data_IF_986037289414
#
_entry.id   IF_986037289414
#
_cell.length_a   1.000
_cell.length_b   1.000
_cell.length_c   1.000
_cell.angle_alpha   90.00
_cell.angle_beta   90.00
_cell.angle_gamma   90.00
#
_symmetry.space_group_name_H-M   'P 1'
#
loop_
_entity.id
_entity.type
_entity.pdbx_description
1 polymer ?
#
# COMPACT_ATOMS: atom_id res chain seq x y z
N UNK A 1 13.40 10.05 -59.83
CA UNK A 1 13.36 9.29 -58.99
C UNK A 1 13.14 10.15 -57.57
N UNK A 2 12.35 10.04 -57.34
CA UNK A 2 11.71 10.84 -55.58
C UNK A 2 11.69 9.63 -54.89
N UNK A 3 12.56 10.10 -53.59
CA UNK A 3 12.58 9.02 -52.73
C UNK A 3 11.51 9.36 -51.48
N UNK A 4 10.26 8.81 -51.79
CA UNK A 4 9.41 8.58 -50.31
C UNK A 4 10.29 8.49 -48.70
N UNK A 5 10.59 9.18 -47.88
CA UNK A 5 11.03 8.67 -47.13
C UNK A 5 9.68 8.45 -46.03
N UNK A 6 9.38 7.49 -45.68
CA UNK A 6 8.27 7.29 -44.56
C UNK A 6 8.55 6.95 -43.54
N UNK A 7 8.68 8.36 -42.94
CA UNK A 7 8.88 8.27 -41.21
C UNK A 7 7.53 7.37 -40.75
N UNK A 8 8.47 6.28 -40.55
CA UNK A 8 7.47 5.34 -39.34
C UNK A 8 7.63 6.21 -37.73
N UNK A 9 6.61 6.78 -37.28
CA UNK A 9 6.77 7.29 -36.17
C UNK A 9 6.21 6.62 -35.25
N UNK A 10 6.88 5.50 -34.92
CA UNK A 10 6.76 4.81 -33.61
C UNK A 10 5.92 5.40 -32.49
N UNK A 11 4.77 5.11 -32.64
CA UNK A 11 3.89 5.57 -31.08
C UNK A 11 4.32 4.62 -30.05
N UNK A 12 5.95 5.03 -29.16
CA UNK A 12 5.60 4.58 -27.96
C UNK A 12 4.95 5.06 -27.18
N UNK A 13 3.64 3.91 -27.39
CA UNK A 13 2.45 4.22 -26.60
C UNK A 13 3.44 4.30 -25.02
N UNK A 14 3.67 5.01 -24.45
CA UNK A 14 3.64 5.46 -22.84
C UNK A 14 2.52 5.40 -22.24
N UNK A 15 2.49 4.43 -22.01
CA UNK A 15 1.23 3.64 -20.79
C UNK A 15 1.29 4.86 -19.89
N UNK A 16 0.76 5.69 -19.33
CA UNK A 16 1.10 6.71 -18.42
C UNK A 16 -0.36 5.75 -17.90
N UNK A 17 -0.43 5.07 -17.17
CA UNK A 17 -1.09 4.85 -16.22
C UNK A 17 -1.92 5.90 -15.57
N UNK A 18 -2.81 6.41 -16.43
CA UNK A 18 -3.51 7.80 -15.19
C UNK A 18 -3.81 7.48 -13.99
N UNK A 19 -3.05 8.23 -13.49
CA UNK A 19 -2.95 8.67 -11.67
C UNK A 19 -4.82 8.91 -11.79
N UNK A 20 -5.48 7.91 -10.95
CA UNK A 20 -7.04 7.99 -10.95
C UNK A 20 -6.92 7.71 -9.15
N UNK A 21 -7.71 9.05 -8.61
CA UNK A 21 -8.11 9.19 -7.25
C UNK A 21 -8.71 7.80 -7.14
N UNK A 22 -8.82 7.63 -6.04
CA UNK A 22 -10.09 6.55 -5.35
C UNK A 22 -11.42 7.16 -5.45
N UNK A 23 -12.32 6.22 -6.10
CA UNK A 23 -13.83 6.75 -6.33
C UNK A 23 -14.54 6.14 -5.18
N UNK A 24 -14.65 6.56 -4.22
CA UNK A 24 -15.44 5.30 -3.06
C UNK A 24 -16.75 5.72 -2.91
N UNK A 25 -17.36 6.08 -3.93
CA UNK A 25 -18.40 5.86 -3.76
C UNK A 25 -18.78 4.79 -4.64
N UNK A 26 -18.08 4.95 -6.05
CA UNK A 26 -18.09 3.49 -6.94
C UNK A 26 -17.53 2.09 -6.64
N UNK A 27 -16.61 2.63 -5.28
CA UNK A 27 -15.77 1.44 -4.49
C UNK A 27 -16.70 0.87 -4.16
N UNK A 28 -17.18 1.33 -3.03
CA UNK A 28 -18.34 1.14 -1.91
C UNK A 28 -19.70 0.51 -2.59
N UNK A 29 -20.15 1.25 -4.16
CA UNK A 29 -21.02 0.10 -4.80
C UNK A 29 -20.26 -1.34 -5.54
N UNK A 30 -19.67 -1.50 -5.95
CA UNK A 30 -18.63 -2.77 -6.44
C UNK A 30 -18.59 -3.65 -5.49
N UNK A 31 -17.85 -3.44 -4.39
CA UNK A 31 -16.95 -4.24 -3.40
C UNK A 31 -18.46 -5.12 -2.51
N UNK A 32 -19.94 -4.06 -2.78
CA UNK A 32 -21.21 -4.91 -2.31
C UNK A 32 -21.91 -5.59 -3.01
N UNK A 33 -22.04 -5.69 -4.47
CA UNK A 33 -22.37 -6.53 -5.44
C UNK A 33 -21.78 -7.60 -5.29
N UNK A 34 -22.88 -8.98 -4.81
CA UNK A 34 -22.27 -10.10 -5.27
C UNK A 34 -21.88 -10.50 -6.30
N UNK A 35 -22.61 -10.39 -7.65
CA UNK A 35 -22.68 -10.24 -8.74
C UNK A 35 -21.39 -9.83 -9.55
N UNK A 36 -20.45 -8.48 -8.84
CA UNK A 36 -19.43 -7.69 -9.06
C UNK A 36 -18.53 -8.64 -9.05
N UNK A 37 -17.34 -8.54 -9.94
CA UNK A 37 -15.74 -8.93 -9.75
C UNK A 37 -15.28 -8.71 -9.07
N UNK A 38 -15.39 -7.02 -8.09
CA UNK A 38 -14.86 -6.63 -7.51
C UNK A 38 -15.65 -7.16 -5.71
N UNK A 39 -16.99 -8.44 -6.00
CA UNK A 39 -17.25 -8.29 -4.51
C UNK A 39 -16.46 -8.82 -3.23
N UNK A 40 -16.32 -7.82 -2.14
CA UNK A 40 -15.28 -8.01 -1.28
C UNK A 40 -15.07 -9.30 -1.15
N UNK A 41 -16.06 -9.64 -0.42
CA UNK A 41 -15.35 -11.05 0.04
C UNK A 41 -14.19 -12.64 -0.79
N UNK A 42 -15.02 -12.40 -2.13
CA UNK A 42 -14.50 -13.11 -3.17
C UNK A 42 -12.88 -12.45 -3.19
N UNK A 43 -12.95 -11.31 -3.90
CA UNK A 43 -11.70 -10.73 -3.90
C UNK A 43 -11.15 -10.92 -3.02
N UNK A 44 -11.28 -10.75 -1.19
CA UNK A 44 -10.16 -11.03 -0.43
C UNK A 44 -9.92 -12.41 -0.20
N UNK A 45 -11.20 -13.33 -0.29
CA UNK A 45 -10.58 -14.97 -0.33
C UNK A 45 -9.16 -15.09 -1.62
N UNK A 46 -9.27 -14.30 -3.14
CA UNK A 46 -8.32 -14.25 -3.95
C UNK A 46 -6.78 -13.92 -3.51
N UNK A 47 -6.53 -12.57 -2.59
CA UNK A 47 -5.89 -12.09 -1.97
C UNK A 47 -5.07 -12.52 -0.97
N UNK A 48 -5.88 -13.29 0.11
CA UNK A 48 -5.46 -14.32 1.16
C UNK A 48 -4.54 -15.07 0.09
N UNK A 49 -5.15 -16.18 -0.62
CA UNK A 49 -4.66 -17.28 -2.23
C UNK A 49 -3.52 -16.44 -2.49
N UNK A 50 -2.78 -15.41 -2.38
CA UNK A 50 -2.52 -14.45 -3.09
C UNK A 50 -1.96 -15.17 -4.68
N UNK A 51 -3.50 -15.23 -5.42
CA UNK A 51 -3.73 -14.90 -7.15
C UNK A 51 -2.88 -14.40 -7.95
N UNK A 52 -2.12 -14.71 -8.39
CA UNK A 52 -1.49 -13.79 -9.13
C UNK A 52 -1.78 -13.14 -10.55
N UNK A 53 -3.41 -13.67 -11.00
CA UNK A 53 -4.34 -12.79 -11.70
C UNK A 53 -4.55 -11.60 -11.47
N UNK A 54 -4.54 -11.49 -9.93
CA UNK A 54 -5.09 -10.10 -9.45
C UNK A 54 -4.36 -9.03 -9.66
N UNK A 55 -5.00 -8.29 -10.44
CA UNK A 55 -4.21 -6.93 -11.44
C UNK A 55 -4.23 -5.57 -10.20
N UNK A 56 -3.32 -4.35 -10.56
CA UNK A 56 -3.25 -3.62 -10.30
C UNK A 56 -4.75 -2.66 -9.29
N UNK A 57 -6.10 -2.76 -10.13
CA UNK A 57 -7.20 -2.46 -9.98
C UNK A 57 -7.91 -3.24 -9.32
N UNK A 58 -7.76 -4.73 -9.49
CA UNK A 58 -8.34 -5.63 -8.03
C UNK A 58 -7.31 -5.14 -6.95
N UNK A 59 -6.53 -4.53 -6.65
CA UNK A 59 -6.11 -4.41 -5.37
C UNK A 59 -6.29 -2.98 -5.17
N UNK A 60 -6.77 -2.39 -5.94
CA UNK A 60 -7.26 -1.00 -5.71
C UNK A 60 -8.79 -1.31 -4.86
N UNK A 61 -9.31 -1.94 -5.31
CA UNK A 61 -10.57 -2.41 -4.79
C UNK A 61 -10.43 -3.25 -3.45
N UNK A 62 -9.41 -3.95 -3.56
CA UNK A 62 -9.43 -4.30 -1.79
C UNK A 62 -8.54 -3.44 -1.59
N UNK A 63 -7.51 -3.14 -1.56
CA UNK A 63 -6.83 -1.65 -0.46
C UNK A 63 -8.30 -0.67 0.08
N UNK A 64 -8.71 0.03 -1.34
CA UNK A 64 -9.81 1.36 -0.59
C UNK A 64 -10.95 0.20 0.13
N UNK A 65 -11.57 -0.78 -0.66
CA UNK A 65 -12.63 -1.32 -0.63
C UNK A 65 -12.31 -2.00 0.98
N UNK A 66 -11.60 -1.84 1.77
CA UNK A 66 -11.00 -2.91 3.27
C UNK A 66 -12.13 -1.18 4.02
N UNK A 67 -11.59 -0.19 4.04
CA UNK A 67 -12.04 0.94 4.82
C UNK A 67 -13.78 1.05 4.63
N UNK A 68 -14.83 0.22 4.51
CA UNK A 68 -15.73 -0.10 4.22
C UNK A 68 -16.25 -1.46 4.93
N UNK A 69 -15.08 -2.15 5.29
CA UNK A 69 -15.34 -3.43 6.48
C UNK A 69 -15.46 -3.56 7.87
N UNK A 70 -16.47 -3.65 8.40
CA UNK A 70 -16.46 -3.50 9.59
C UNK A 70 -14.87 -3.93 10.60
N UNK A 71 -14.29 -4.47 9.71
CA UNK A 71 -12.92 -4.96 10.55
C UNK A 71 -11.82 -3.69 10.15
N UNK A 72 -12.28 -2.75 9.39
CA UNK A 72 -11.22 -1.52 9.40
C UNK A 72 -11.42 -0.65 10.28
N UNK A 73 -10.36 -0.77 11.07
CA UNK A 73 -10.60 0.33 12.36
C UNK A 73 -9.11 2.11 11.74
N UNK A 74 -10.10 3.17 11.21
CA UNK A 74 -8.59 3.63 10.95
C UNK A 74 -7.58 4.15 12.70
N UNK A 75 -6.41 4.15 12.00
CA UNK A 75 -4.91 4.68 13.11
C UNK A 75 -5.15 2.95 14.01
N UNK A 76 -5.69 2.33 13.46
CA UNK A 76 -6.26 1.02 14.27
C UNK A 76 -4.26 0.61 14.42
N UNK A 77 -4.05 0.26 15.40
CA UNK A 77 -2.56 -0.25 15.79
C UNK A 77 -2.78 -2.08 15.97
N UNK A 78 -1.45 -2.90 16.45
CA UNK A 78 -1.71 -4.03 16.53
C UNK A 78 -0.76 -3.95 17.72
N UNK A 79 -0.47 -4.88 18.79
CA UNK A 79 0.54 -4.99 19.79
C UNK A 79 1.50 -5.58 19.48
N UNK A 80 1.20 -6.32 18.59
CA UNK A 80 2.21 -7.65 17.91
C UNK A 80 3.21 -6.31 16.88
N UNK A 81 3.33 -5.22 16.93
CA UNK A 81 4.04 -4.34 15.68
C UNK A 81 5.36 -3.86 16.51
N UNK A 82 5.34 -4.11 17.95
CA UNK A 82 5.80 -3.63 18.68
C UNK A 82 7.34 -4.99 18.92
N UNK A 83 6.41 -5.64 18.67
CA UNK A 83 7.57 -7.35 18.69
C UNK A 83 8.51 -7.46 17.72
N UNK A 84 6.99 -7.07 16.32
CA UNK A 84 7.97 -6.87 15.10
C UNK A 84 9.05 -6.17 14.51
N UNK A 85 8.65 -5.06 15.28
CA UNK A 85 9.56 -3.74 14.76
C UNK A 85 11.37 -3.91 15.44
N UNK A 86 11.53 -4.61 16.52
CA UNK A 86 12.73 -4.94 16.90
C UNK A 86 13.91 -5.75 15.71
N UNK A 87 12.89 -6.17 14.77
CA UNK A 87 14.08 -7.19 13.82
C UNK A 87 14.40 -6.32 12.72
N UNK A 88 14.11 -4.94 12.79
CA UNK A 88 14.11 -4.20 11.72
C UNK A 88 15.54 -3.78 11.67
N UNK A 89 16.30 -3.36 13.01
CA UNK A 89 17.61 -2.54 13.21
C UNK A 89 18.29 -3.71 14.22
N UNK A 90 17.60 -5.05 14.06
CA UNK A 90 19.10 -6.18 14.29
C UNK A 90 19.79 -6.92 13.41
N UNK A 91 21.43 -6.74 13.44
CA UNK A 91 22.61 -7.04 12.51
C UNK A 91 21.91 -8.58 12.32
N UNK A 92 21.92 -9.23 13.36
CA UNK A 92 21.95 -11.16 12.94
C UNK A 92 20.61 -11.50 13.61
N UNK A 93 20.07 -12.46 12.17
CA UNK A 93 18.71 -13.12 12.76
C UNK A 93 19.18 -14.14 12.66
N UNK A 94 19.02 -15.09 13.47
CA UNK A 94 19.04 -16.67 14.15
C UNK A 94 17.31 -17.56 13.88
N UNK A 95 17.55 -18.73 14.02
CA UNK A 95 16.20 -19.49 13.56
C UNK A 95 14.94 -18.70 14.36
N UNK A 96 15.61 -18.86 15.34
CA UNK A 96 14.20 -18.44 16.38
C UNK A 96 14.01 -17.15 16.29
N UNK A 97 14.41 -16.15 15.95
CA UNK A 97 13.92 -14.65 15.17
C UNK A 97 13.43 -14.71 14.17
N UNK A 98 13.60 -16.09 12.81
CA UNK A 98 12.79 -16.04 11.89
C UNK A 98 11.57 -17.06 12.04
N UNK A 99 11.46 -17.35 13.09
CA UNK A 99 9.87 -18.04 13.74
C UNK A 99 9.05 -16.89 14.56
N UNK A 100 9.82 -16.24 15.14
CA UNK A 100 8.88 -14.99 15.89
C UNK A 100 8.67 -14.19 14.88
N UNK A 101 9.13 -13.36 13.63
CA UNK A 101 9.06 -12.98 12.52
C UNK A 101 7.43 -13.41 11.84
N UNK A 102 7.71 -14.75 11.78
CA UNK A 102 6.54 -15.83 11.14
C UNK A 102 5.57 -15.42 11.76
N UNK A 103 5.89 -15.86 13.21
CA UNK A 103 4.21 -15.58 14.05
C UNK A 103 3.67 -14.36 14.21
N UNK A 104 4.56 -13.26 14.44
CA UNK A 104 4.25 -11.97 14.65
C UNK A 104 3.21 -11.13 13.77
N UNK A 105 4.14 -11.56 12.15
CA UNK A 105 3.66 -11.22 11.59
C UNK A 105 2.54 -11.38 11.00
N UNK A 106 2.15 -13.04 10.61
CA UNK A 106 0.75 -13.43 10.68
C UNK A 106 -0.24 -13.10 11.66
N UNK A 107 0.08 -12.48 12.97
CA UNK A 107 -1.24 -12.24 13.73
C UNK A 107 -0.88 -10.98 13.64
N UNK A 108 0.19 -9.96 12.86
CA UNK A 108 -0.52 -8.62 12.40
C UNK A 108 -1.76 -8.74 11.50
N UNK A 109 -1.20 -9.74 10.30
CA UNK A 109 -2.28 -9.34 8.84
C UNK A 109 -3.34 -10.18 9.46
N UNK A 110 -3.35 -10.75 10.74
CA UNK A 110 -5.16 -10.87 10.56
C UNK A 110 -6.02 -10.19 11.10
N UNK A 111 -5.60 -9.00 11.81
CA UNK A 111 -6.32 -7.59 12.31
C UNK A 111 -6.03 -6.09 11.21
N UNK A 112 -4.63 -6.25 10.30
CA UNK A 112 -4.07 -5.21 9.21
C UNK A 112 -3.91 -5.98 8.45
N UNK A 113 -4.66 -6.42 7.48
CA UNK A 113 -4.49 -7.08 6.23
C UNK A 113 -3.28 -6.95 5.09
N UNK A 114 -3.29 -5.06 5.23
CA UNK A 114 -2.48 -4.58 4.06
C UNK A 114 -1.26 -4.08 5.00
N UNK A 115 -0.92 -4.69 5.97
CA UNK A 115 0.16 -3.67 7.02
C UNK A 115 1.80 -4.53 5.95
N UNK A 116 2.25 -3.19 5.59
CA UNK A 116 3.70 -3.57 4.65
C UNK A 116 4.86 -4.16 4.93
N UNK A 117 5.07 -3.70 6.58
CA UNK A 117 6.22 -4.15 7.05
C UNK A 117 6.41 -5.60 7.75
N UNK A 118 4.58 -5.87 8.19
CA UNK A 118 4.72 -7.28 8.12
C UNK A 118 4.97 -8.37 7.02
N UNK A 119 4.35 -7.76 5.72
CA UNK A 119 4.60 -8.37 4.65
C UNK A 119 6.13 -8.56 4.24
N UNK A 120 6.84 -7.45 4.80
CA UNK A 120 8.28 -7.11 4.47
C UNK A 120 8.81 -8.37 5.16
N UNK A 121 8.68 -8.54 6.40
CA UNK A 121 9.42 -9.50 7.29
C UNK A 121 8.96 -10.67 7.47
N UNK A 122 7.93 -10.81 6.78
CA UNK A 122 7.28 -12.46 6.47
C UNK A 122 7.79 -13.12 5.15
N UNK A 123 7.99 -12.10 4.40
CA UNK A 123 9.26 -12.50 2.79
C UNK A 123 10.35 -12.43 3.34
N UNK A 124 11.13 -11.83 4.16
CA UNK A 124 12.64 -12.00 4.60
C UNK A 124 12.39 -13.58 5.66
N UNK A 125 11.95 -13.86 6.30
CA UNK A 125 11.80 -15.08 7.23
C UNK A 125 11.23 -16.11 6.49
N UNK A 126 10.21 -16.07 5.66
CA UNK A 126 10.01 -17.10 4.84
C UNK A 126 11.19 -17.58 4.17
N UNK A 127 11.69 -16.54 3.32
CA UNK A 127 13.19 -16.56 2.66
C UNK A 127 14.18 -17.82 3.39
N UNK A 128 14.23 -16.97 3.98
CA UNK A 128 15.17 -17.58 4.79
C UNK A 128 15.18 -18.98 5.91
N UNK A 129 14.02 -19.23 6.01
CA UNK A 129 13.57 -20.18 6.57
C UNK A 129 12.94 -21.46 5.29
N UNK A 130 13.61 -21.15 4.17
CA UNK A 130 13.74 -22.03 3.01
C UNK A 130 11.98 -22.23 2.58
N UNK A 131 10.89 -21.75 2.78
CA UNK A 131 9.29 -21.63 2.29
C UNK A 131 9.61 -20.43 1.39
N UNK A 132 9.83 -20.61 0.06
CA UNK A 132 10.02 -20.11 -1.02
C UNK A 132 9.09 -19.27 -1.18
N UNK A 133 7.61 -20.19 -1.65
CA UNK A 133 6.17 -19.95 -1.81
C UNK A 133 5.61 -18.55 -0.98
N UNK A 134 5.81 -19.47 0.24
CA UNK A 134 5.31 -18.20 1.36
C UNK A 134 6.24 -16.80 1.10
N UNK A 135 7.23 -16.97 0.76
CA UNK A 135 8.06 -15.57 0.72
C UNK A 135 7.30 -14.74 -0.51
N UNK A 136 7.48 -15.53 -1.67
CA UNK A 136 7.28 -14.86 -2.84
C UNK A 136 5.61 -14.14 -2.86
N UNK A 137 4.68 -15.23 -1.61
CA UNK A 137 3.36 -14.59 -1.42
C UNK A 137 3.47 -13.27 -0.85
N UNK A 138 4.20 -13.45 -0.07
CA UNK A 138 4.23 -12.39 1.07
C UNK A 138 4.67 -10.79 0.10
N UNK A 139 5.94 -10.76 -0.68
CA UNK A 139 6.16 -10.08 -1.14
C UNK A 139 5.42 -9.41 -2.69
N UNK A 140 4.69 -10.24 -3.41
CA UNK A 140 3.37 -10.22 -4.14
C UNK A 140 3.00 -9.57 -3.72
N UNK A 141 2.03 -9.52 -2.40
CA UNK A 141 0.86 -8.98 -1.87
C UNK A 141 1.20 -7.36 -1.55
N UNK A 142 2.78 -7.33 -0.89
CA UNK A 142 2.90 -6.40 -0.88
C UNK A 142 3.38 -5.06 -1.68
N UNK A 143 3.89 -5.43 -2.75
CA UNK A 143 4.38 -4.89 -4.27
C UNK A 143 2.95 -4.66 -4.89
N UNK A 144 2.04 -5.40 -4.95
CA UNK A 144 0.73 -5.11 -5.00
C UNK A 144 0.07 -4.01 -5.00
N UNK A 145 0.19 -4.09 -3.46
CA UNK A 145 -0.36 -2.81 -2.08
C UNK A 145 0.43 -1.43 -2.55
N UNK A 146 1.71 -1.30 -2.53
CA UNK A 146 2.16 -0.56 -3.29
C UNK A 146 1.72 0.22 -4.81
N UNK A 147 1.81 -0.05 -5.42
CA UNK A 147 1.32 -0.27 -6.93
C UNK A 147 -0.13 0.05 -6.66
N UNK A 148 -1.18 -0.30 -6.09
CA UNK A 148 -2.02 0.18 -6.15
C UNK A 148 -2.16 1.39 -5.39
N UNK A 149 -1.53 1.79 -4.65
CA UNK A 149 -1.38 3.10 -3.82
C UNK A 149 -0.65 4.37 -4.39
N UNK A 150 0.15 4.05 -4.98
CA UNK A 150 1.32 4.27 -6.38
C UNK A 150 -0.05 5.11 -7.57
N UNK A 151 -0.62 4.17 -8.05
CA UNK A 151 -1.73 4.32 -8.93
C UNK A 151 -2.26 5.69 -8.62
N UNK A 152 -2.46 6.56 -7.60
CA UNK A 152 -3.06 7.44 -7.27
C UNK A 152 -2.51 8.58 -7.23
N UNK A 153 -1.22 8.42 -7.46
CA UNK A 153 -0.90 10.14 -7.55
C UNK A 153 0.98 10.09 -7.43
N UNK A 154 1.11 11.26 -7.69
CA UNK A 154 2.85 11.02 -7.51
C UNK A 154 3.77 10.99 -6.11
N UNK A 155 2.22 11.83 -5.61
CA UNK A 155 3.04 12.55 -4.38
C UNK A 155 4.00 13.53 -4.32
N UNK A 156 3.87 14.11 -5.70
CA UNK A 156 4.99 15.76 -5.57
C UNK A 156 4.31 16.75 -5.13
N UNK A 157 2.62 16.91 -5.23
CA UNK A 157 1.98 18.23 -5.43
C UNK A 157 0.66 17.78 -4.27
N UNK A 158 0.27 18.54 -3.90
CA UNK A 158 -1.07 18.48 -2.79
C UNK A 158 -2.57 17.47 -3.68
N UNK A 159 -2.49 17.96 -5.35
CA UNK A 159 -3.24 17.65 -6.21
C UNK A 159 -2.82 16.24 -6.38
N UNK A 160 -1.78 15.80 -6.14
CA UNK A 160 -1.11 13.89 -6.62
C UNK A 160 -0.85 13.61 -5.49
N UNK A 161 -1.40 13.92 -4.38
CA UNK A 161 -1.31 13.38 -2.84
C UNK A 161 -1.30 12.10 -3.01
N UNK A 162 -0.67 11.12 -2.79
CA UNK A 162 -1.07 9.62 -2.52
C UNK A 162 -1.63 9.06 -1.50
N UNK A 163 -2.94 8.52 -2.34
CA UNK A 163 -4.26 7.76 -0.93
C UNK A 163 -3.59 6.56 -0.24
N UNK A 164 -4.00 6.88 1.24
CA UNK A 164 -3.74 6.16 1.61
C UNK A 164 -4.68 5.59 3.07
N UNK A 165 -4.70 4.41 3.40
CA UNK A 165 -5.62 4.11 4.51
C UNK A 165 -4.84 3.63 6.01
N UNK A 166 -4.13 3.49 5.95
CA UNK A 166 -3.25 3.57 7.25
C UNK A 166 -1.92 4.37 7.10
N UNK A 167 -2.07 4.92 8.34
CA UNK A 167 -0.70 6.10 8.99
C UNK A 167 0.73 5.90 8.36
N UNK A 168 0.69 4.53 8.77
CA UNK A 168 2.36 4.05 8.39
C UNK A 168 2.85 3.81 7.63
N UNK A 169 1.98 3.53 6.30
CA UNK A 169 1.99 3.39 4.94
C UNK A 169 2.50 4.37 3.93
N UNK A 170 2.64 5.72 4.52
CA UNK A 170 3.37 6.96 4.82
C UNK A 170 4.90 6.64 4.70
N UNK A 171 5.12 6.13 5.75
CA UNK A 171 6.76 5.87 5.94
C UNK A 171 7.22 4.95 5.30
N UNK A 172 6.31 3.95 4.90
CA UNK A 172 6.55 2.42 4.15
C UNK A 172 6.76 3.30 2.49
N UNK A 173 6.61 3.84 2.02
CA UNK A 173 6.18 4.86 0.70
C UNK A 173 7.42 5.47 0.46
N UNK A 174 7.87 6.35 1.83
CA UNK A 174 8.85 7.08 1.78
C UNK A 174 10.08 6.50 1.25
N UNK A 175 10.29 5.13 2.34
CA UNK A 175 11.52 4.25 2.08
C UNK A 175 11.12 3.20 0.86
N UNK A 176 10.38 3.31 0.70
CA UNK A 176 10.01 2.48 -0.72
C UNK A 176 10.86 3.36 -2.02
N UNK A 177 10.95 4.15 -1.73
CA UNK A 177 11.50 5.81 -2.97
C UNK A 177 13.00 6.18 -2.41
N UNK A 178 13.13 5.24 -1.61
CA UNK A 178 14.55 5.20 -0.54
C UNK A 178 14.60 7.04 -0.27
N UNK A 179 13.27 7.49 0.57
CA UNK A 179 13.45 8.87 0.71
C UNK A 179 13.81 9.05 2.71
N UNK A 180 14.25 9.24 3.36
CA UNK A 180 14.36 9.20 4.52
C UNK A 180 13.74 10.87 5.35
N UNK A 181 12.18 10.54 5.67
CA UNK A 181 11.93 10.97 6.81
C UNK A 181 12.66 12.26 7.65
N UNK A 182 12.86 13.27 7.44
CA UNK A 182 13.29 14.43 8.34
C UNK A 182 12.99 15.03 9.66
N UNK A 183 11.38 14.53 10.11
CA UNK A 183 10.94 15.02 11.18
C UNK A 183 9.50 16.03 10.77
N UNK A 184 9.69 16.42 9.67
CA UNK A 184 8.77 17.77 9.38
C UNK A 184 7.64 16.83 8.61
N UNK A 185 6.21 17.04 9.08
CA UNK A 185 4.89 16.34 9.33
C UNK A 185 3.94 17.67 9.53
N UNK A 186 3.17 17.91 8.42
CA UNK A 186 2.38 19.29 8.43
C UNK A 186 0.97 19.36 7.67
N UNK A 187 -0.08 19.23 8.02
CA UNK A 187 -1.28 19.02 7.47
C UNK A 187 -1.01 19.92 6.16
N UNK A 188 -1.50 19.93 4.78
CA UNK A 188 -1.26 20.88 4.02
C UNK A 188 -2.75 21.56 3.37
N UNK A 189 -3.91 20.74 3.51
CA UNK A 189 -5.38 20.77 3.37
C UNK A 189 -6.28 19.84 4.51
N UNK A 190 -7.23 19.77 4.49
CA UNK A 190 -7.99 19.29 5.71
C UNK A 190 -7.93 17.65 5.20
N UNK A 191 -7.42 16.98 4.16
CA UNK A 191 -6.96 15.89 3.87
C UNK A 191 -5.75 15.39 2.97
N UNK A 192 -4.93 16.19 2.93
CA UNK A 192 -3.56 16.41 2.80
C UNK A 192 -2.61 16.41 3.63
N UNK A 193 -1.51 15.92 3.56
CA UNK A 193 -0.25 16.08 4.66
C UNK A 193 0.38 15.57 3.99
N UNK A 194 1.58 16.43 4.05
CA UNK A 194 2.85 16.87 3.24
C UNK A 194 3.82 16.29 4.49
N UNK A 195 4.98 15.27 4.41
CA UNK A 195 6.10 14.60 4.87
C UNK A 195 7.65 15.29 4.20
N UNK A 196 8.04 16.19 5.26
CA UNK A 196 9.84 16.35 4.56
C UNK A 196 10.44 15.04 4.67
N UNK A 197 11.44 15.16 3.46
CA UNK A 197 12.73 14.39 3.67
C UNK A 197 13.99 15.11 3.73
N UNK A 198 15.13 14.23 3.83
CA UNK A 198 16.18 14.66 3.93
C UNK A 198 16.59 15.28 2.99
N UNK A 199 17.81 15.77 2.22
CA UNK A 199 18.38 15.99 1.13
C UNK A 199 18.66 14.55 0.53
N UNK A 200 18.32 14.41 -0.71
CA UNK A 200 18.48 13.60 -1.64
C UNK A 200 18.98 13.71 -3.30
N UNK A 201 19.46 12.46 -3.93
CA UNK A 201 20.00 12.73 -5.49
C UNK A 201 18.60 13.07 -6.63
N UNK A 202 17.22 13.29 -5.71
CA UNK A 202 15.91 13.46 -6.65
C UNK A 202 15.22 14.50 -6.32
N UNK A 203 16.37 15.53 -5.47
CA UNK A 203 15.76 16.82 -5.15
C UNK A 203 14.12 16.85 -4.42
N UNK A 204 13.85 15.87 -4.27
CA UNK A 204 12.75 15.48 -3.67
C UNK A 204 12.92 16.95 -1.91
N UNK A 205 11.73 17.60 -1.82
CA UNK A 205 11.27 18.05 -0.29
C UNK A 205 10.97 17.52 0.73
N UNK A 206 10.47 16.30 -0.25
CA UNK A 206 8.83 15.85 0.69
C UNK A 206 7.78 15.36 -0.23
N UNK A 207 6.99 14.57 0.87
CA UNK A 207 5.83 13.99 -0.13
C UNK A 207 4.64 14.17 0.47
N UNK A 208 3.53 14.36 0.09
CA UNK A 208 2.12 14.68 0.06
C UNK A 208 1.02 13.10 -0.38
N UNK A 209 0.16 13.11 1.06
CA UNK A 209 -0.06 12.16 1.18
C UNK A 209 -1.76 12.32 1.66
N UNK A 210 -2.39 11.63 1.13
CA UNK A 210 -4.24 11.90 0.88
C UNK A 210 -4.44 10.90 2.09
N UNK A 211 -4.76 11.96 3.55
CA UNK A 211 -5.18 10.52 4.60
C UNK A 211 -7.06 10.97 4.41
N UNK A 212 -7.50 12.17 3.93
CA UNK A 212 -8.91 12.14 3.61
C UNK A 212 -10.03 10.56 4.38
N UNK A 213 -10.08 9.57 3.76
CA UNK A 213 -10.31 8.58 3.96
C UNK A 213 -10.19 7.96 5.24
N UNK A 214 -9.25 8.18 6.27
CA UNK A 214 -8.68 7.81 7.43
C UNK A 214 -9.53 8.99 8.57
N UNK A 215 -9.68 10.10 7.66
CA UNK A 215 -10.73 11.38 8.69
C UNK A 215 -11.65 10.70 8.59
N UNK A 216 -12.53 10.53 7.28
CA UNK A 216 -14.31 10.85 7.08
C UNK A 216 -14.29 9.13 8.38
N UNK A 217 -14.04 8.13 8.24
CA UNK A 217 -14.07 6.82 8.43
C UNK A 217 -14.22 6.87 10.47
N UNK A 218 -12.84 7.82 11.05
CA UNK A 218 -12.92 8.26 12.31
C UNK A 218 -14.23 9.01 12.52
N UNK A 219 -14.31 10.06 11.82
CA UNK A 219 -15.45 11.09 12.27
C UNK A 219 -16.98 10.23 12.48
N UNK A 220 -16.89 9.05 11.23
CA UNK A 220 -18.24 8.44 11.01
C UNK A 220 -18.60 7.41 12.32
N UNK A 221 -17.61 6.57 12.48
CA UNK A 221 -17.46 6.32 13.85
C UNK A 221 -17.90 7.04 15.27
N UNK A 222 -17.30 7.98 15.65
CA UNK A 222 -17.45 9.08 16.41
C UNK A 222 -18.79 9.01 16.24
N UNK A 223 -19.52 9.37 15.47
CA UNK A 223 -20.62 10.03 15.43
C UNK A 223 -21.95 8.09 15.74
N UNK A 224 -21.64 7.56 15.58
CA UNK A 224 -22.00 6.30 15.96
C UNK A 224 -22.10 5.92 17.12
N UNK A 225 -21.19 6.44 18.05
CA UNK A 225 -21.44 5.65 19.26
C UNK A 225 -21.89 6.66 20.37
#
# INVERSE_FOLDING_TARGET
MKFLYIVILSLLSLQFFAQEKPDYGKIGVRIADESSDYYYPKLFGRYIAADRSLTVNDFRYLYYGFTFQAAYVPYADSEYRGNLAVFFDKKEINEEDLQQMIKYGNLILKTLPFDLRALQLLDYAYYHSGNRKKSDDAEFKRKMIIKAILSTGTGLSKNSGLHVIDDLHKFDLLAEKKLRYNGVQRIANNSCEFMGVFENDKNIRGMYFNIGRLYQVSAERLKGQ
#
